data_IF_885681730129
#
_entry.id   IF_885681730129
#
_cell.length_a   1.000
_cell.length_b   1.000
_cell.length_c   1.000
_cell.angle_alpha   90.00
_cell.angle_beta   90.00
_cell.angle_gamma   90.00
#
_symmetry.space_group_name_H-M   'P 1'
#
loop_
_entity.id
_entity.type
_entity.pdbx_description
1 polymer ?
#
# COMPACT_ATOMS: atom_id res chain seq x y z
N UNK A 1 17.80 -0.09 2.37
CA UNK A 1 16.94 -1.24 2.86
C UNK A 1 15.87 -1.17 2.49
N UNK A 2 14.60 -0.39 2.02
CA UNK A 2 13.75 -0.92 1.03
C UNK A 2 13.96 -0.81 0.33
N UNK A 3 14.72 -0.88 -0.81
CA UNK A 3 14.80 -0.86 -2.17
C UNK A 3 15.33 -2.40 -2.18
N UNK A 4 16.50 -2.99 -0.98
CA UNK A 4 16.68 -4.51 -0.87
C UNK A 4 15.65 -5.10 -0.62
N UNK A 5 14.69 -5.18 -0.01
CA UNK A 5 13.37 -5.56 0.69
C UNK A 5 12.41 -5.85 -0.77
N UNK A 6 12.30 -4.49 -1.33
CA UNK A 6 11.45 -4.81 -2.98
C UNK A 6 11.59 -5.64 -3.35
N UNK A 7 13.31 -5.31 -4.31
CA UNK A 7 13.55 -6.32 -5.12
C UNK A 7 13.97 -7.74 -4.35
N UNK A 8 13.98 -8.05 -3.48
CA UNK A 8 13.89 -9.55 -2.46
C UNK A 8 12.34 -10.20 -2.70
N UNK A 9 11.99 -9.27 -2.18
CA UNK A 9 10.08 -9.56 -2.70
C UNK A 9 9.23 -9.42 -3.92
N UNK A 10 10.18 -8.94 -4.95
CA UNK A 10 9.61 -8.70 -6.24
C UNK A 10 10.03 -10.24 -6.80
N UNK A 11 11.78 -10.55 -6.29
CA UNK A 11 12.13 -11.69 -7.07
C UNK A 11 11.41 -12.80 -6.54
N UNK A 12 10.96 -12.96 -5.29
CA UNK A 12 10.11 -14.23 -4.82
C UNK A 12 8.64 -14.13 -5.25
N UNK A 13 8.22 -13.50 -5.96
CA UNK A 13 7.00 -13.26 -6.46
C UNK A 13 6.99 -13.81 -7.78
N UNK A 14 8.47 -13.21 -8.45
CA UNK A 14 8.24 -13.94 -9.73
C UNK A 14 8.40 -15.07 -10.09
N UNK A 15 9.41 -15.93 -9.14
CA UNK A 15 9.67 -17.64 -8.47
C UNK A 15 8.54 -18.28 -8.21
N UNK A 16 7.49 -17.33 -7.55
CA UNK A 16 6.28 -18.24 -7.00
C UNK A 16 5.45 -17.49 -6.88
N UNK A 17 4.30 -17.03 -7.89
CA UNK A 17 3.25 -15.86 -7.62
C UNK A 17 2.34 -16.06 -6.99
N UNK A 18 2.23 -17.31 -6.35
CA UNK A 18 0.98 -17.55 -5.09
C UNK A 18 1.35 -17.44 -3.85
N UNK A 19 2.70 -17.09 -3.76
CA UNK A 19 3.26 -16.38 -2.19
C UNK A 19 2.32 -14.75 -2.17
N UNK A 20 1.95 -14.38 -2.79
CA UNK A 20 1.25 -13.22 -2.35
C UNK A 20 -0.15 -14.06 -1.96
N UNK A 21 -0.87 -14.61 -2.41
CA UNK A 21 -1.84 -15.27 -1.91
C UNK A 21 -1.63 -15.90 -0.83
N UNK A 22 -0.61 -16.22 -0.60
CA UNK A 22 -0.44 -17.32 0.75
C UNK A 22 -0.23 -16.01 1.86
N UNK A 23 0.79 -14.61 1.76
CA UNK A 23 1.40 -14.10 2.65
C UNK A 23 0.02 -12.93 2.70
N UNK A 24 -1.13 -12.66 2.17
CA UNK A 24 -2.01 -12.17 2.40
C UNK A 24 -3.56 -12.83 3.55
N UNK A 25 -2.87 -14.20 3.28
CA UNK A 25 -3.26 -15.19 4.55
C UNK A 25 -3.48 -15.29 6.23
N UNK A 26 -2.31 -14.68 6.25
CA UNK A 26 -1.22 -14.21 7.46
C UNK A 26 -1.39 -12.64 8.18
N UNK A 27 -1.67 -12.42 9.21
CA UNK A 27 -2.07 -11.53 9.52
C UNK A 27 -0.22 -10.59 9.61
N UNK A 28 0.49 -11.22 9.83
CA UNK A 28 2.47 -10.47 9.83
C UNK A 28 2.26 -10.37 8.02
N UNK A 29 1.94 -11.30 7.12
CA UNK A 29 2.50 -10.78 5.18
C UNK A 29 1.64 -9.37 4.95
N UNK A 30 -0.22 -9.46 5.51
CA UNK A 30 -0.83 -8.39 5.39
C UNK A 30 0.01 -6.92 5.34
N UNK A 31 0.72 -6.94 6.54
CA UNK A 31 1.20 -6.07 7.22
C UNK A 31 2.25 -5.59 6.38
N UNK A 32 3.23 -6.82 6.16
CA UNK A 32 4.52 -6.56 5.36
C UNK A 32 4.26 -5.74 4.27
N UNK A 33 2.78 -6.23 3.17
CA UNK A 33 2.72 -6.44 1.81
C UNK A 33 2.40 -4.56 2.29
N UNK A 34 1.61 -4.17 3.16
CA UNK A 34 0.99 -2.77 2.94
C UNK A 34 2.31 -1.67 3.36
N UNK A 35 2.99 -2.53 4.35
CA UNK A 35 4.55 -1.76 4.47
C UNK A 35 5.37 -1.54 3.24
N UNK A 36 5.21 -2.83 2.89
CA UNK A 36 6.32 -2.13 1.46
C UNK A 36 5.79 -1.24 0.81
N UNK A 37 4.56 -1.47 0.70
CA UNK A 37 3.98 -0.35 -0.68
C UNK A 37 3.76 1.22 0.20
N UNK A 38 3.87 1.16 0.98
CA UNK A 38 3.77 2.70 1.99
C UNK A 38 5.09 2.70 1.86
N UNK A 39 5.73 1.84 2.04
CA UNK A 39 7.74 2.63 2.36
C UNK A 39 7.94 2.93 0.53
N UNK A 40 7.23 2.90 -0.88
CA UNK A 40 7.17 2.99 -1.80
C UNK A 40 6.70 4.43 -1.98
N UNK A 41 5.58 4.75 -1.45
CA UNK A 41 5.11 6.35 -1.21
C UNK A 41 5.91 6.92 -0.51
N UNK A 42 6.52 6.67 0.33
CA UNK A 42 7.14 7.43 1.40
C UNK A 42 8.76 7.68 0.98
N UNK A 43 9.04 6.79 0.07
CA UNK A 43 10.29 6.88 -0.88
C UNK A 43 10.58 7.89 -1.52
N UNK A 44 9.04 7.98 -2.91
CA UNK A 44 8.68 9.07 -3.33
C UNK A 44 8.65 9.94 -2.84
N UNK A 45 8.55 10.18 -1.70
CA UNK A 45 8.40 11.94 -1.07
C UNK A 45 9.97 12.02 -1.23
N UNK A 46 10.55 11.33 -0.50
CA UNK A 46 12.40 11.67 -0.39
C UNK A 46 12.72 12.31 -1.73
N UNK A 47 12.72 11.28 -3.12
CA UNK A 47 13.19 10.97 -4.15
C UNK A 47 12.86 12.73 -4.98
N UNK A 48 11.33 13.38 -4.47
CA UNK A 48 10.58 14.25 -4.83
C UNK A 48 11.54 15.74 -5.12
N UNK A 49 12.01 15.65 -4.39
CA UNK A 49 13.29 16.96 -4.90
C UNK A 49 14.67 16.43 -5.70
N UNK A 50 15.08 15.65 -5.65
CA UNK A 50 15.89 15.25 -6.36
C UNK A 50 15.90 14.40 -7.54
N UNK A 51 14.84 13.86 -7.74
CA UNK A 51 14.36 13.07 -9.16
C UNK A 51 13.00 12.76 -9.56
N UNK A 52 12.15 13.59 -10.02
CA UNK A 52 10.62 14.46 -9.66
C UNK A 52 9.93 13.40 -10.59
N UNK A 53 11.04 12.76 -11.68
CA UNK A 53 10.04 11.96 -12.98
C UNK A 53 10.26 9.99 -12.27
N UNK A 54 11.04 10.18 -11.55
CA UNK A 54 11.47 9.13 -11.06
C UNK A 54 10.55 8.85 -9.41
N UNK A 55 10.10 9.49 -9.08
CA UNK A 55 9.62 10.26 -8.06
C UNK A 55 8.01 9.91 -8.45
N UNK A 56 7.52 10.20 -9.59
CA UNK A 56 6.01 9.99 -10.43
C UNK A 56 5.94 8.89 -9.91
N UNK A 57 7.14 8.34 -10.91
CA UNK A 57 6.63 7.03 -11.23
C UNK A 57 6.57 5.65 -10.20
N UNK A 58 7.58 5.64 -8.92
CA UNK A 58 7.62 5.10 -8.17
C UNK A 58 6.30 5.72 -7.12
N UNK A 59 5.74 6.91 -6.97
CA UNK A 59 4.96 7.13 -6.52
C UNK A 59 3.22 6.50 -7.19
N UNK A 60 3.24 6.15 -8.48
CA UNK A 60 2.07 5.57 -9.39
C UNK A 60 2.13 3.95 -9.17
N UNK A 61 3.22 3.62 -8.98
CA UNK A 61 3.44 1.82 -9.09
C UNK A 61 3.08 1.56 -7.80
N UNK A 62 3.67 2.23 -6.87
CA UNK A 62 3.14 1.97 -5.35
C UNK A 62 1.83 1.93 -4.72
N UNK A 63 1.22 3.38 -5.43
CA UNK A 63 -0.30 3.18 -5.16
C UNK A 63 -1.10 2.54 -5.97
N UNK A 64 -0.61 1.80 -6.95
CA UNK A 64 -1.38 0.95 -7.81
C UNK A 64 -0.73 -0.34 -6.99
N UNK A 65 0.09 -0.70 -6.75
CA UNK A 65 0.46 -1.72 -5.72
C UNK A 65 -0.62 -2.03 -4.72
N UNK A 66 -0.66 -0.54 -3.73
CA UNK A 66 -1.44 -0.34 -2.68
C UNK A 66 -3.20 -0.90 -3.24
N UNK A 67 -3.79 -0.24 -3.92
CA UNK A 67 -4.80 -0.73 -4.73
C UNK A 67 -4.72 -2.13 -4.87
N UNK A 68 -4.06 -2.63 -5.33
CA UNK A 68 -4.03 -4.11 -5.56
C UNK A 68 -4.23 -4.82 -4.28
N UNK A 69 -3.75 -4.63 -3.62
CA UNK A 69 -3.40 -5.20 -2.21
C UNK A 69 -4.81 -5.07 -1.57
N UNK A 70 -5.24 -3.89 -1.61
CA UNK A 70 -6.89 -3.92 -1.01
C UNK A 70 -7.67 -4.23 -1.27
N UNK A 71 -7.91 -4.37 -2.31
CA UNK A 71 -8.69 -5.12 -3.37
C UNK A 71 -8.76 -6.38 -3.28
N UNK A 72 -7.55 -7.67 -3.24
CA UNK A 72 -7.03 -8.71 -3.17
C UNK A 72 -7.92 -9.00 -1.54
N UNK A 73 -7.14 -8.09 -0.15
CA UNK A 73 -7.81 -7.91 0.99
C UNK A 73 -9.40 -7.81 1.10
N UNK A 74 -10.34 -7.34 0.32
CA UNK A 74 -11.43 -6.95 0.50
C UNK A 74 -12.12 -8.41 -0.15
N UNK A 75 -11.96 -8.99 -1.16
CA UNK A 75 -11.84 -10.32 -1.64
C UNK A 75 -12.02 -11.63 -0.57
N UNK A 76 -10.69 -11.35 -0.37
CA UNK A 76 -10.19 -12.29 0.52
C UNK A 76 -10.87 -12.41 1.83
N UNK A 77 -11.42 -11.19 2.56
CA UNK A 77 -12.27 -11.21 3.83
C UNK A 77 -13.49 -11.23 3.13
N UNK A 78 -14.17 -11.17 2.12
CA UNK A 78 -15.74 -11.64 1.21
C UNK A 78 -15.68 -13.31 1.18
N UNK A 79 -14.57 -13.62 0.81
CA UNK A 79 -14.80 -15.39 1.24
C UNK A 79 -14.28 -15.98 2.05
N UNK A 80 -14.49 -15.37 3.51
CA UNK A 80 -14.22 -16.06 4.64
C UNK A 80 -15.49 -16.07 5.63
N UNK A 81 -15.74 -16.74 6.19
CA UNK A 81 -17.00 -16.66 7.02
C UNK A 81 -17.19 -15.54 8.05
N UNK A 82 -17.93 -15.13 8.59
CA UNK A 82 -18.14 -13.45 9.11
C UNK A 82 -17.37 -13.61 10.61
N UNK A 83 -16.84 -15.00 11.30
CA UNK A 83 -16.19 -14.88 12.73
C UNK A 83 -14.95 -14.91 11.86
N UNK A 84 -14.30 -14.97 11.10
CA UNK A 84 -12.64 -14.49 10.78
C UNK A 84 -12.71 -13.42 10.37
N UNK A 85 -13.95 -12.57 9.96
CA UNK A 85 -13.87 -11.52 9.11
C UNK A 85 -13.57 -9.95 10.26
N UNK A 86 -12.56 -10.30 11.63
CA UNK A 86 -12.72 -9.23 12.65
C UNK A 86 -11.72 -8.16 12.29
N UNK A 87 -12.38 -7.15 12.80
CA UNK A 87 -11.15 -5.73 12.50
C UNK A 87 -10.09 -5.94 13.02
N UNK A 88 -9.18 -5.55 12.59
CA UNK A 88 -7.38 -5.58 13.79
C UNK A 88 -6.84 -4.32 12.83
N UNK A 89 -5.38 -4.35 13.84
CA UNK A 89 -4.58 -2.99 13.71
C UNK A 89 -4.28 -2.82 12.12
N UNK A 90 -4.41 -4.42 11.34
CA UNK A 90 -3.75 -4.09 9.97
C UNK A 90 -4.52 -3.98 9.01
N UNK A 91 -6.11 -3.43 9.19
CA UNK A 91 -6.79 -2.95 8.59
C UNK A 91 -6.51 -1.30 8.53
N UNK A 92 -5.91 -0.82 9.30
CA UNK A 92 -5.43 0.49 8.85
C UNK A 92 -4.34 0.61 8.37
N UNK A 93 -3.27 -0.18 8.19
CA UNK A 93 -1.92 -0.27 7.27
C UNK A 93 -2.77 -0.70 5.80
N UNK A 94 -3.63 -1.32 5.85
CA UNK A 94 -4.38 -1.83 4.08
C UNK A 94 -5.41 -0.84 3.61
N UNK A 95 -6.28 -0.69 4.59
CA UNK A 95 -7.13 0.60 3.98
C UNK A 95 -6.94 2.33 3.96
N UNK A 96 -6.20 2.67 5.13
CA UNK A 96 -5.69 3.97 5.37
C UNK A 96 -4.39 4.35 4.88
N UNK A 97 -3.81 3.65 4.37
CA UNK A 97 -2.40 3.69 4.56
C UNK A 97 -1.93 4.66 3.34
N UNK A 98 -2.95 4.35 2.21
CA UNK A 98 -2.84 5.24 0.92
C UNK A 98 -2.42 7.09 1.20
N UNK A 99 -2.89 7.27 2.95
CA UNK A 99 -2.53 8.96 3.11
C UNK A 99 -1.14 8.81 2.68
N UNK A 100 0.07 7.74 2.94
CA UNK A 100 1.04 8.15 2.65
C UNK A 100 1.33 8.60 1.60
N UNK A 101 1.13 8.58 0.60
CA UNK A 101 1.07 8.96 -0.79
C UNK A 101 0.71 10.68 -1.10
N UNK A 102 0.20 11.40 -0.05
CA UNK A 102 -0.66 12.76 0.19
C UNK A 102 1.05 13.84 0.44
N UNK A 103 1.76 13.20 0.94
CA UNK A 103 3.13 14.16 0.79
C UNK A 103 3.88 14.02 -0.11
N UNK A 104 3.83 12.93 -1.18
CA UNK A 104 4.64 12.87 -2.50
C UNK A 104 4.02 13.50 -3.64
N UNK A 105 2.38 13.39 -3.36
CA UNK A 105 1.74 13.94 -4.10
C UNK A 105 1.97 15.38 -4.29
N UNK A 106 1.46 15.87 -2.77
CA UNK A 106 2.18 17.53 -2.56
C UNK A 106 3.81 17.69 -3.27
N UNK A 107 4.48 17.33 -3.01
CA UNK A 107 6.01 17.73 -3.23
C UNK A 107 5.88 17.91 -5.07
N UNK A 108 5.11 16.89 -5.51
CA UNK A 108 5.34 16.84 -7.05
C UNK A 108 3.97 17.53 -7.31
N UNK A 109 3.33 18.23 -7.26
CA UNK A 109 2.37 19.29 -7.43
C UNK A 109 1.03 18.69 -7.96
N UNK A 110 0.94 17.65 -7.18
CA UNK A 110 -0.48 16.84 -7.87
C UNK A 110 -1.24 17.13 -6.27
N UNK A 111 -1.40 18.55 -5.77
CA UNK A 111 -2.02 18.55 -4.78
C UNK A 111 -3.61 18.30 -4.83
N UNK A 112 -4.59 17.97 -6.32
CA UNK A 112 -6.09 17.32 -6.20
C UNK A 112 -5.82 15.99 -6.01
N UNK A 113 -4.38 14.93 -6.28
CA UNK A 113 -4.06 13.77 -5.58
C UNK A 113 -4.00 13.67 -4.24
N UNK A 114 -3.42 14.47 -3.56
CA UNK A 114 -3.27 14.63 -2.36
C UNK A 114 -4.70 14.74 -1.82
N UNK A 115 -5.32 15.83 -2.09
CA UNK A 115 -6.79 16.19 -1.19
C UNK A 115 -7.70 14.46 -1.56
N UNK A 116 -7.47 14.12 -2.59
CA UNK A 116 -8.48 12.69 -3.22
C UNK A 116 -8.14 11.51 -1.81
N UNK A 117 -6.93 11.32 -2.13
CA UNK A 117 -6.27 10.18 -1.08
C UNK A 117 -6.72 10.50 0.71
N UNK A 118 -6.70 11.81 1.01
CA UNK A 118 -6.82 12.15 2.27
C UNK A 118 -8.51 12.11 2.56
N UNK A 119 -8.97 12.72 1.63
CA UNK A 119 -10.81 12.55 1.31
C UNK A 119 -11.52 11.10 1.64
N UNK A 120 -10.55 10.29 0.56
CA UNK A 120 -11.28 9.04 0.92
C UNK A 120 -10.78 8.08 2.35
N UNK A 121 -9.34 8.86 2.76
CA UNK A 121 -8.79 7.78 3.71
C UNK A 121 -9.56 7.90 5.22
N UNK A 122 -9.96 9.25 5.14
CA UNK A 122 -10.27 9.78 6.70
C UNK A 122 -11.50 9.49 7.06
N UNK A 123 -12.36 8.98 5.97
CA UNK A 123 -13.76 8.33 6.57
C UNK A 123 -13.31 6.53 6.44
N UNK A 124 -12.48 6.46 6.31
CA UNK A 124 -12.23 4.94 6.20
C UNK A 124 -11.43 4.80 7.71
N UNK A 125 -10.80 5.56 8.29
CA UNK A 125 -10.07 5.77 9.35
C UNK A 125 -11.21 5.90 10.86
N UNK A 126 -11.69 6.45 10.24
CA UNK A 126 -12.99 6.87 11.34
C UNK A 126 -13.63 5.70 11.50
N UNK A 127 -13.80 4.81 10.71
CA UNK A 127 -14.78 3.53 10.92
C UNK A 127 -14.24 2.26 11.75
N UNK A 128 -13.30 2.30 11.33
CA UNK A 128 -12.38 1.00 11.35
C UNK A 128 -11.39 1.62 12.72
#
# INVERSE_FOLDING_TARGET
LWLFAAFAYGAKVARRPGVVGEDLRVLPGRSDLAAMTMGGMAAATLLAAYAPLLAKGLLLLALAGHAVLAVLLVRLLWSLPPEQRQVNPTWHLSFVGFIVAAPAAVALGWSGLAWAVFGLTLPVALVI
#
